data_IF_254775429777
#
_entry.id   IF_254775429777
#
_cell.length_a   1.000
_cell.length_b   1.000
_cell.length_c   1.000
_cell.angle_alpha   90.00
_cell.angle_beta   90.00
_cell.angle_gamma   90.00
#
_symmetry.space_group_name_H-M   'P 1'
#
loop_
_entity.id
_entity.type
_entity.pdbx_description
1 polymer ?
#
# COMPACT_ATOMS: atom_id res chain seq x y z
N UNK A 1 -9.99 -11.82 6.48
CA UNK A 1 -9.62 -10.78 6.47
C UNK A 1 -10.55 -10.29 6.85
N UNK A 2 -10.57 -9.77 7.97
CA UNK A 2 -11.26 -8.88 9.47
C UNK A 2 -12.04 -7.59 8.96
N UNK A 3 -13.29 -7.41 8.66
CA UNK A 3 -13.85 -6.25 8.01
C UNK A 3 -14.06 -6.24 6.77
N UNK A 4 -13.83 -7.07 6.00
CA UNK A 4 -14.19 -7.14 4.55
C UNK A 4 -15.03 -8.47 4.13
N UNK A 5 -16.67 -8.09 3.90
CA UNK A 5 -17.27 -9.07 3.85
C UNK A 5 -18.36 -8.12 2.47
N UNK A 6 -18.93 -9.14 2.32
CA UNK A 6 -19.78 -9.21 1.10
C UNK A 6 -21.26 -8.44 1.60
N UNK A 7 -21.81 -7.70 1.16
CA UNK A 7 -23.10 -7.43 1.61
C UNK A 7 -24.57 -8.39 1.39
N UNK A 8 -25.15 -7.94 2.37
CA UNK A 8 -26.97 -8.42 2.12
C UNK A 8 -26.68 -10.09 2.32
N UNK A 9 -25.81 -10.18 3.13
CA UNK A 9 -25.83 -11.75 3.72
C UNK A 9 -25.50 -12.81 2.56
N UNK A 10 -24.77 -12.14 1.58
CA UNK A 10 -24.20 -13.18 0.57
C UNK A 10 -22.75 -13.77 1.31
N UNK A 11 -21.83 -12.78 2.37
CA UNK A 11 -20.91 -13.68 3.36
C UNK A 11 -21.50 -14.65 3.97
N UNK A 12 -22.33 -14.41 4.34
CA UNK A 12 -23.22 -15.71 5.34
C UNK A 12 -23.34 -16.65 4.63
N UNK A 13 -24.28 -16.40 3.47
CA UNK A 13 -24.29 -17.60 2.43
C UNK A 13 -22.72 -18.34 2.68
N UNK A 14 -21.69 -18.04 1.81
CA UNK A 14 -20.73 -18.30 1.29
C UNK A 14 -20.30 -18.97 2.81
N UNK A 15 -20.13 -18.37 4.04
CA UNK A 15 -19.79 -19.51 5.19
C UNK A 15 -20.40 -20.52 5.49
N UNK A 16 -21.84 -20.38 5.62
CA UNK A 16 -22.75 -21.41 5.18
C UNK A 16 -22.15 -22.37 4.46
N UNK A 17 -22.09 -22.18 2.85
CA UNK A 17 -21.50 -23.26 2.10
C UNK A 17 -20.40 -23.92 2.83
N UNK A 18 -19.69 -23.59 2.84
CA UNK A 18 -18.39 -23.70 3.03
C UNK A 18 -18.22 -24.54 4.18
N UNK A 19 -19.14 -24.47 5.21
CA UNK A 19 -18.89 -25.25 6.58
C UNK A 19 -18.92 -24.70 7.53
N UNK A 20 -18.28 -23.40 7.04
CA UNK A 20 -17.46 -22.50 8.24
C UNK A 20 -18.20 -21.80 9.51
N UNK A 21 -17.70 -21.63 10.36
CA UNK A 21 -18.77 -20.90 11.76
C UNK A 21 -19.42 -19.29 10.75
N UNK A 22 -20.70 -19.25 10.90
CA UNK A 22 -21.10 -18.03 10.54
C UNK A 22 -21.13 -17.05 11.35
N UNK A 23 -20.63 -15.44 10.99
CA UNK A 23 -20.57 -14.87 11.72
C UNK A 23 -21.37 -13.57 11.29
N UNK A 24 -21.37 -12.92 12.72
CA UNK A 24 -22.68 -11.74 12.91
C UNK A 24 -22.20 -10.51 11.58
N UNK A 25 -23.53 -10.25 11.07
CA UNK A 25 -23.64 -9.32 9.97
C UNK A 25 -23.21 -8.33 10.74
N UNK A 26 -22.39 -7.37 9.84
CA UNK A 26 -21.62 -6.76 9.89
C UNK A 26 -21.76 -5.48 8.96
N UNK A 27 -22.28 -3.95 9.58
CA UNK A 27 -22.43 -3.08 9.00
C UNK A 27 -21.20 -2.05 8.75
N UNK A 28 -20.71 -1.59 8.18
CA UNK A 28 -19.85 -0.22 7.65
C UNK A 28 -20.63 1.26 7.74
N UNK A 29 -20.49 1.60 9.22
CA UNK A 29 -20.96 3.01 9.53
C UNK A 29 -20.55 4.21 8.10
N UNK A 30 -18.99 4.15 8.64
CA UNK A 30 -18.24 5.00 7.92
C UNK A 30 -16.71 4.38 7.32
N UNK A 31 -16.54 5.05 6.53
CA UNK A 31 -14.63 4.62 6.10
C UNK A 31 -14.24 5.87 6.05
N UNK A 32 -12.95 5.99 6.26
CA UNK A 32 -11.81 7.26 6.51
C UNK A 32 -10.59 6.39 5.81
N UNK A 33 -10.01 7.08 4.93
CA UNK A 33 -8.29 6.83 4.64
C UNK A 33 -7.18 6.98 5.67
N UNK A 34 -6.39 5.88 5.52
CA UNK A 34 -5.16 6.18 6.37
C UNK A 34 -4.54 7.63 6.73
N UNK A 35 -4.64 8.04 5.23
CA UNK A 35 -3.92 9.65 5.26
C UNK A 35 -4.87 10.74 6.07
N UNK A 36 -6.57 10.59 5.88
CA UNK A 36 -6.84 11.27 6.68
C UNK A 36 -7.31 11.10 8.18
N UNK A 37 -7.36 9.92 8.83
CA UNK A 37 -6.86 9.32 9.86
C UNK A 37 -5.58 10.23 10.68
N UNK A 38 -4.44 9.58 10.24
CA UNK A 38 -3.23 10.25 10.48
C UNK A 38 -3.48 11.87 10.42
N UNK A 39 -4.13 12.33 9.99
CA UNK A 39 -4.09 13.66 9.82
C UNK A 39 -4.56 14.79 10.44
N UNK A 40 -5.93 14.12 11.48
CA UNK A 40 -6.73 14.47 12.71
C UNK A 40 -5.77 14.18 13.87
N UNK A 41 -4.28 13.69 13.97
CA UNK A 41 -3.78 14.18 15.40
C UNK A 41 -3.06 15.41 15.03
N UNK A 42 -2.39 15.85 15.72
CA UNK A 42 -1.98 17.20 16.46
C UNK A 42 -0.38 16.74 16.22
N UNK A 43 -0.22 16.06 16.98
CA UNK A 43 1.27 15.36 16.54
C UNK A 43 1.32 14.44 16.26
N UNK A 44 2.37 14.28 15.19
CA UNK A 44 2.39 12.85 14.59
C UNK A 44 4.36 12.76 14.31
N UNK A 45 4.61 11.55 14.21
CA UNK A 45 6.19 11.22 13.79
C UNK A 45 6.14 9.56 14.00
N UNK A 46 7.23 9.24 13.31
CA UNK A 46 7.91 7.77 13.13
C UNK A 46 8.88 7.59 12.69
N UNK A 47 9.40 6.13 12.76
CA UNK A 47 10.89 5.68 12.22
C UNK A 47 10.67 4.70 11.23
N UNK A 48 11.86 4.55 10.20
CA UNK A 48 12.29 3.67 9.57
C UNK A 48 13.39 3.90 9.09
N UNK A 49 14.00 2.68 8.07
CA UNK A 49 14.64 2.70 7.30
C UNK A 49 14.75 2.74 6.29
N UNK A 50 13.67 2.99 5.43
CA UNK A 50 13.51 3.95 3.81
C UNK A 50 12.41 4.60 3.95
N UNK A 51 12.56 5.92 4.62
CA UNK A 51 11.75 7.43 4.58
C UNK A 51 12.50 8.10 3.62
N UNK A 52 13.17 8.17 3.40
CA UNK A 52 14.12 8.93 2.62
C UNK A 52 13.42 8.88 1.08
N UNK A 53 13.67 7.82 0.75
CA UNK A 53 12.91 7.44 -1.15
C UNK A 53 11.51 8.44 -1.12
N UNK A 54 10.19 8.21 -0.03
CA UNK A 54 9.33 8.81 0.06
C UNK A 54 9.24 10.39 0.63
N UNK A 55 10.25 11.10 0.78
CA UNK A 55 10.23 11.98 1.72
C UNK A 55 9.39 13.02 0.82
N UNK A 56 9.28 13.53 -0.47
CA UNK A 56 8.15 14.32 -0.76
C UNK A 56 6.83 14.02 -0.69
N UNK A 57 6.83 12.85 -0.53
CA UNK A 57 5.08 12.56 -0.07
C UNK A 57 4.74 12.76 1.50
N UNK A 58 5.73 12.35 2.37
CA UNK A 58 6.07 12.57 3.48
C UNK A 58 5.21 14.31 3.78
N UNK A 59 6.15 15.31 3.08
CA UNK A 59 6.17 16.49 3.15
C UNK A 59 4.74 17.16 2.74
N UNK A 60 4.52 16.30 1.34
CA UNK A 60 3.52 16.87 0.65
C UNK A 60 1.70 16.58 1.46
N UNK A 61 1.62 15.46 2.08
CA UNK A 61 0.43 15.03 2.52
C UNK A 61 0.62 14.92 3.92
N UNK A 62 1.39 14.82 4.42
CA UNK A 62 1.35 15.41 6.30
C UNK A 62 2.46 16.37 6.53
N UNK A 63 3.08 17.52 5.90
CA UNK A 63 3.94 18.21 6.63
C UNK A 63 5.25 17.66 7.23
N UNK A 64 5.64 16.85 6.85
CA UNK A 64 6.91 15.88 7.73
C UNK A 64 7.62 16.04 7.31
N UNK A 65 8.93 16.63 7.77
CA UNK A 65 10.27 16.07 7.23
C UNK A 65 11.25 15.06 7.41
N UNK A 66 11.67 14.53 6.62
CA UNK A 66 12.10 12.97 6.63
C UNK A 66 14.19 13.16 6.73
N UNK A 67 14.44 13.22 8.70
CA UNK A 67 15.90 13.17 9.22
C UNK A 67 16.21 12.22 9.00
N UNK A 68 17.36 11.61 8.09
CA UNK A 68 18.62 10.70 7.99
C UNK A 68 19.64 10.51 9.28
N UNK A 69 19.23 9.91 10.43
CA UNK A 69 20.56 9.49 11.49
C UNK A 69 21.07 8.40 10.89
N UNK A 70 22.47 9.19 11.03
CA UNK A 70 24.01 8.14 10.55
C UNK A 70 23.53 6.96 11.79
N UNK A 71 23.61 5.97 10.69
CA UNK A 71 24.05 4.29 11.54
C UNK A 71 24.89 4.36 12.40
N UNK A 72 24.91 3.40 13.98
CA UNK A 72 25.51 3.38 15.01
C UNK A 72 26.63 2.91 14.68
N UNK A 73 27.00 2.00 13.61
CA UNK A 73 28.33 1.17 13.32
C UNK A 73 27.95 1.29 11.02
N UNK A 74 29.30 1.27 10.72
CA UNK A 74 29.67 1.25 9.46
C UNK A 74 28.67 0.15 8.52
N UNK A 75 28.33 0.56 7.67
CA UNK A 75 27.66 -0.81 6.95
C UNK A 75 28.59 -1.19 5.66
N UNK A 76 28.29 -2.78 6.33
CA UNK A 76 29.46 -3.37 5.79
C UNK A 76 29.19 -4.64 5.21
N UNK A 77 28.12 -4.29 4.46
CA UNK A 77 27.35 -5.16 3.49
C UNK A 77 27.43 -4.35 1.96
N UNK A 78 27.60 -5.47 1.21
CA UNK A 78 28.60 -5.24 -0.08
C UNK A 78 27.20 -5.65 -0.96
N UNK A 79 26.64 -4.14 -1.50
CA UNK A 79 25.52 -4.43 -2.44
C UNK A 79 25.89 -4.33 -4.01
N UNK A 80 25.74 -5.35 -4.24
CA UNK A 80 26.21 -5.69 -5.92
C UNK A 80 25.58 -5.03 -6.46
N UNK A 81 25.87 -5.06 -8.08
CA UNK A 81 25.36 -4.86 -9.62
C UNK A 81 23.66 -5.20 -9.76
N UNK A 82 23.17 -5.21 -10.27
CA UNK A 82 22.08 -5.85 -10.63
C UNK A 82 22.58 -6.75 -11.58
N UNK A 83 21.92 -7.81 -12.00
CA UNK A 83 22.48 -9.43 -13.04
C UNK A 83 20.74 -8.88 -14.10
N UNK A 84 21.64 -8.64 -15.58
CA UNK A 84 20.17 -8.72 -16.11
C UNK A 84 20.03 -9.79 -17.06
N UNK A 85 19.38 -10.59 -17.56
CA UNK A 85 18.94 -11.65 -18.19
C UNK A 85 17.86 -10.97 -19.32
N UNK A 86 18.02 -11.98 -20.42
CA UNK A 86 17.10 -12.30 -21.31
C UNK A 86 15.83 -12.26 -20.77
N UNK A 87 15.39 -14.04 -20.27
CA UNK A 87 14.86 -14.43 -20.11
C UNK A 87 14.49 -14.61 -18.65
N UNK A 88 13.09 -15.02 -18.02
CA UNK A 88 13.03 -15.45 -16.63
C UNK A 88 13.53 -16.69 -16.27
N UNK A 89 13.83 -17.50 -17.05
CA UNK A 89 14.17 -19.22 -17.32
C UNK A 89 16.18 -19.24 -17.03
N UNK A 90 16.40 -18.19 -17.25
CA UNK A 90 17.80 -17.73 -17.47
C UNK A 90 18.05 -17.21 -15.96
N UNK A 91 17.51 -16.16 -15.71
CA UNK A 91 17.37 -16.06 -14.41
C UNK A 91 17.01 -16.34 -13.13
N UNK A 92 16.01 -17.65 -13.86
CA UNK A 92 15.83 -18.58 -12.18
C UNK A 92 17.14 -19.94 -12.02
N UNK A 93 17.53 -20.17 -13.26
CA UNK A 93 19.23 -20.79 -13.27
C UNK A 93 19.88 -20.28 -12.57
N UNK A 94 20.11 -19.01 -12.89
CA UNK A 94 21.51 -18.31 -12.32
C UNK A 94 21.20 -17.98 -10.28
N UNK A 95 20.16 -17.93 -10.42
CA UNK A 95 19.53 -17.56 -8.68
C UNK A 95 19.33 -18.54 -8.17
N UNK A 96 19.48 -20.15 -8.81
CA UNK A 96 19.71 -21.12 -8.22
C UNK A 96 20.97 -21.90 -8.06
N UNK A 97 21.82 -21.79 -8.72
CA UNK A 97 23.49 -22.02 -8.67
C UNK A 97 23.54 -21.05 -7.60
N UNK A 98 23.94 -19.54 -7.96
CA UNK A 98 24.31 -18.76 -6.36
C UNK A 98 23.70 -19.07 -5.51
N UNK A 99 22.61 -19.91 -5.09
CA UNK A 99 22.03 -20.17 -3.79
C UNK A 99 23.06 -21.56 -3.52
N UNK A 100 23.19 -22.21 -4.34
CA UNK A 100 23.62 -23.29 -4.46
C UNK A 100 25.14 -23.39 -3.67
N UNK A 101 26.09 -22.62 -4.83
CA UNK A 101 27.46 -21.71 -4.29
C UNK A 101 27.05 -21.40 -3.16
N UNK A 102 26.81 -20.26 -2.29
CA UNK A 102 26.69 -19.84 -1.44
C UNK A 102 26.09 -20.48 0.11
N UNK A 103 25.40 -21.14 -0.28
CA UNK A 103 24.68 -22.48 0.75
C UNK A 103 26.22 -23.54 1.00
N UNK A 104 27.05 -24.13 -0.05
CA UNK A 104 28.18 -24.48 0.53
C UNK A 104 29.50 -23.72 0.75
N UNK A 105 29.57 -22.55 0.48
CA UNK A 105 30.38 -21.83 1.33
C UNK A 105 29.95 -21.37 2.72
N UNK A 106 28.98 -21.92 3.15
CA UNK A 106 28.39 -21.91 4.74
C UNK A 106 27.81 -20.65 5.04
N UNK A 107 27.20 -20.10 4.25
CA UNK A 107 26.55 -18.71 4.05
C UNK A 107 25.14 -18.87 4.05
N UNK A 108 24.16 -17.87 5.00
CA UNK A 108 22.82 -17.79 4.91
C UNK A 108 22.36 -17.38 3.99
N UNK A 109 21.26 -17.92 3.47
CA UNK A 109 20.51 -16.85 2.18
C UNK A 109 19.14 -16.48 2.24
N UNK A 110 18.69 -15.54 2.41
CA UNK A 110 17.50 -14.51 1.96
C UNK A 110 17.03 -14.32 1.07
N UNK A 111 16.22 -15.30 0.29
CA UNK A 111 16.02 -15.30 -1.02
C UNK A 111 14.20 -14.18 -1.30
N UNK A 112 14.54 -13.03 -1.58
CA UNK A 112 13.24 -12.13 -1.98
C UNK A 112 12.74 -12.59 -2.96
N UNK A 113 11.00 -12.41 -3.07
CA UNK A 113 10.60 -13.01 -3.71
C UNK A 113 8.74 -11.97 -4.29
N UNK A 114 8.95 -11.39 -5.55
CA UNK A 114 7.63 -10.30 -5.23
C UNK A 114 6.05 -11.17 -5.23
N UNK A 115 5.91 -12.24 -5.77
CA UNK A 115 4.86 -12.86 -5.33
C UNK A 115 4.93 -14.24 -4.86
N UNK A 116 3.66 -14.90 -4.30
CA UNK A 116 3.84 -16.18 -3.73
C UNK A 116 4.15 -17.56 -4.93
N UNK A 117 3.80 -17.05 -6.08
CA UNK A 117 3.58 -18.09 -7.01
C UNK A 117 5.00 -18.53 -7.34
N UNK A 118 6.15 -17.16 -7.47
CA UNK A 118 7.32 -17.31 -7.74
C UNK A 118 8.36 -18.03 -6.35
N UNK A 119 7.64 -17.72 -5.42
CA UNK A 119 8.12 -18.87 -4.02
C UNK A 119 7.79 -20.04 -3.97
N UNK A 120 6.85 -20.31 -4.76
CA UNK A 120 6.48 -22.37 -4.92
C UNK A 120 7.36 -22.58 -5.80
N UNK A 121 7.30 -21.58 -6.89
CA UNK A 121 8.47 -21.95 -8.48
C UNK A 121 9.48 -22.70 -7.80
N UNK A 122 10.05 -21.56 -7.10
CA UNK A 122 11.82 -21.61 -7.26
C UNK A 122 12.03 -22.68 -5.67
N UNK A 123 10.91 -22.97 -4.52
CA UNK A 123 10.85 -24.04 -3.90
C UNK A 123 11.11 -25.55 -4.85
N UNK A 124 9.71 -25.61 -5.72
CA UNK A 124 9.62 -26.83 -5.88
C UNK A 124 10.98 -27.35 -7.01
N UNK A 125 11.81 -26.27 -7.54
CA UNK A 125 13.15 -26.28 -8.51
C UNK A 125 13.69 -26.86 -7.13
N UNK A 126 14.36 -25.86 -6.28
CA UNK A 126 15.40 -26.19 -5.12
C UNK A 126 14.80 -27.57 -4.26
N UNK A 127 13.64 -28.13 -4.16
CA UNK A 127 13.32 -29.19 -3.59
C UNK A 127 13.82 -30.62 -4.45
N UNK A 128 13.64 -30.47 -6.14
CA UNK A 128 14.46 -31.35 -7.10
C UNK A 128 15.79 -31.31 -6.96
N UNK A 129 16.84 -29.87 -6.78
CA UNK A 129 18.06 -30.19 -6.61
C UNK A 129 18.91 -30.85 -5.20
N UNK A 130 17.70 -30.85 -4.54
CA UNK A 130 18.29 -31.64 -3.28
C UNK A 130 18.09 -30.48 -2.21
N UNK A 131 18.17 -29.11 -2.43
CA UNK A 131 18.50 -28.13 -1.53
C UNK A 131 17.53 -27.77 -0.52
N UNK A 132 17.94 -28.34 0.92
CA UNK A 132 16.84 -27.66 2.39
C UNK A 132 16.89 -26.37 2.12
N UNK A 133 15.47 -25.86 1.87
CA UNK A 133 15.15 -24.22 2.38
C UNK A 133 14.26 -24.69 3.31
N UNK A 134 13.45 -23.09 3.74
CA UNK A 134 12.47 -23.03 4.58
C UNK A 134 11.23 -21.71 3.11
N UNK A 135 9.96 -21.88 3.47
CA UNK A 135 9.16 -20.80 2.72
C UNK A 135 8.60 -20.02 3.46
N UNK A 136 8.72 -18.32 3.69
CA UNK A 136 7.62 -17.89 4.63
C UNK A 136 7.16 -17.36 3.98
N UNK A 137 5.62 -17.44 3.34
CA UNK A 137 5.14 -16.79 2.88
C UNK A 137 3.53 -16.53 3.80
N UNK A 138 2.47 -15.45 3.07
CA UNK A 138 1.26 -15.32 3.85
C UNK A 138 0.85 -16.61 4.51
N UNK A 139 0.70 -17.63 3.78
CA UNK A 139 0.22 -18.49 3.76
C UNK A 139 0.17 -19.52 5.70
N UNK A 140 1.70 -19.13 6.21
CA UNK A 140 2.30 -19.89 7.26
C UNK A 140 2.33 -19.12 8.39
N UNK A 141 1.82 -17.81 9.08
CA UNK A 141 1.78 -17.63 9.79
C UNK A 141 2.22 -17.60 11.23
N UNK A 142 2.01 -18.82 11.70
CA UNK A 142 2.15 -19.84 12.91
C UNK A 142 3.37 -19.41 13.00
N UNK A 143 4.19 -20.41 12.02
CA UNK A 143 5.58 -20.76 12.08
C UNK A 143 6.73 -19.65 11.48
N UNK A 144 6.26 -18.72 11.32
CA UNK A 144 6.71 -17.55 10.85
C UNK A 144 8.15 -16.94 11.97
N UNK A 145 8.05 -17.13 12.83
CA UNK A 145 8.70 -16.57 13.69
C UNK A 145 9.71 -17.79 14.37
N UNK A 146 9.77 -18.86 13.90
CA UNK A 146 10.51 -19.86 13.86
C UNK A 146 11.47 -19.98 12.81
N UNK A 147 10.71 -20.05 11.51
CA UNK A 147 11.51 -19.91 10.68
C UNK A 147 12.84 -18.70 10.38
N UNK A 148 11.83 -17.50 10.68
CA UNK A 148 13.34 -16.45 10.86
C UNK A 148 14.08 -16.44 11.61
N UNK A 149 13.35 -17.06 12.81
CA UNK A 149 15.32 -17.74 13.97
C UNK A 149 16.49 -18.53 13.14
N UNK A 150 15.60 -19.25 12.27
CA UNK A 150 16.40 -20.32 11.31
C UNK A 150 17.20 -19.84 10.36
N UNK A 151 16.35 -18.75 9.77
CA UNK A 151 17.10 -18.34 8.83
C UNK A 151 18.97 -17.34 8.72
N UNK A 152 19.32 -17.23 10.12
CA UNK A 152 20.53 -16.89 10.26
C UNK A 152 21.57 -18.14 10.84
N UNK A 153 20.92 -19.09 10.40
CA UNK A 153 22.02 -20.76 10.39
C UNK A 153 22.67 -20.67 9.21
N UNK A 154 23.84 -21.22 9.64
CA UNK A 154 24.56 -21.91 8.20
C UNK A 154 24.26 -22.71 7.64
N UNK A 155 24.29 -22.13 5.92
CA UNK A 155 23.46 -22.79 5.01
C UNK A 155 21.87 -22.99 4.91
N UNK A 156 21.60 -22.03 6.24
CA UNK A 156 20.00 -22.12 5.99
C UNK A 156 19.66 -20.84 4.40
N UNK A 157 18.84 -21.59 3.80
CA UNK A 157 18.30 -21.34 2.49
C UNK A 157 17.06 -20.93 3.44
N UNK A 158 16.26 -19.55 2.84
CA UNK A 158 15.00 -19.29 3.39
C UNK A 158 14.28 -18.64 2.19
N UNK A 159 13.27 -18.64 1.85
CA UNK A 159 12.22 -17.78 0.47
C UNK A 159 11.30 -17.42 1.11
N UNK A 160 11.98 -15.71 0.56
CA UNK A 160 10.37 -15.16 1.79
C UNK A 160 10.05 -13.94 0.72
N UNK A 161 8.41 -13.89 0.69
CA UNK A 161 7.73 -12.93 0.00
C UNK A 161 7.78 -11.52 0.68
N UNK A 162 8.36 -10.72 0.18
CA UNK A 162 7.95 -8.82 0.40
C UNK A 162 7.89 -8.48 2.07
N UNK A 163 6.69 -8.87 2.52
CA UNK A 163 6.48 -8.86 3.88
C UNK A 163 6.51 -9.57 4.97
N UNK A 164 6.79 -10.68 4.49
CA UNK A 164 7.21 -11.57 4.79
C UNK A 164 8.31 -12.04 6.37
N UNK A 165 8.10 -12.11 7.47
CA UNK A 165 9.17 -11.75 8.61
C UNK A 165 9.29 -10.60 8.82
N UNK A 166 9.10 -9.48 8.65
CA UNK A 166 9.06 -8.16 8.94
C UNK A 166 9.16 -7.58 10.40
N UNK A 167 9.85 -6.89 10.93
CA UNK A 167 9.82 -6.23 12.46
C UNK A 167 10.56 -7.62 13.01
N UNK A 168 11.19 -8.78 12.65
CA UNK A 168 11.82 -9.65 13.19
C UNK A 168 13.90 -9.76 12.56
N UNK A 169 14.29 -9.53 13.67
CA UNK A 169 15.52 -9.83 13.69
C UNK A 169 16.44 -11.40 13.32
N UNK A 170 16.94 -11.04 12.05
CA UNK A 170 17.96 -12.43 11.95
C UNK A 170 18.67 -12.33 12.71
N UNK A 171 19.50 -13.34 13.67
CA UNK A 171 20.78 -13.36 14.32
C UNK A 171 21.70 -14.13 13.33
N UNK A 172 22.77 -13.77 13.65
CA UNK A 172 23.70 -14.55 13.26
C UNK A 172 25.21 -14.83 14.23
N UNK A 173 25.44 -15.90 14.25
CA UNK A 173 26.45 -16.22 14.67
C UNK A 173 28.11 -15.93 14.40
N UNK A 174 28.66 -15.85 15.33
CA UNK A 174 30.01 -15.78 14.34
C UNK A 174 30.62 -16.40 13.34
N UNK A 175 30.79 -17.81 13.64
CA UNK A 175 31.23 -18.58 12.16
C UNK A 175 30.39 -17.94 11.23
N UNK A 176 29.32 -17.65 10.89
CA UNK A 176 28.56 -16.95 9.64
C UNK A 176 28.85 -15.77 9.45
N UNK A 177 29.45 -15.12 10.41
CA UNK A 177 30.10 -13.45 9.70
C UNK A 177 31.15 -13.40 9.13
N UNK A 178 31.78 -14.99 9.85
CA UNK A 178 33.15 -15.46 9.14
C UNK A 178 33.37 -15.27 7.68
N UNK A 179 32.73 -16.69 7.47
CA UNK A 179 32.26 -16.60 5.93
C UNK A 179 30.95 -15.38 4.98
N UNK A 180 30.97 -14.17 5.76
CA UNK A 180 30.58 -13.47 4.84
C UNK A 180 29.32 -12.93 5.10
N UNK A 181 28.76 -13.15 5.94
CA UNK A 181 27.34 -12.98 6.87
C UNK A 181 25.95 -13.34 5.77
N UNK A 182 25.10 -12.44 6.20
CA UNK A 182 23.87 -12.89 5.40
C UNK A 182 23.79 -12.02 4.08
N UNK A 183 23.46 -13.42 3.14
CA UNK A 183 23.29 -12.88 1.56
C UNK A 183 21.98 -12.97 1.22
N UNK A 184 21.69 -11.50 0.39
CA UNK A 184 20.12 -11.29 -0.05
C UNK A 184 20.46 -11.46 -1.35
N UNK A 185 19.37 -12.23 -1.68
CA UNK A 185 18.76 -12.44 -3.61
C UNK A 185 17.28 -11.45 -3.97
N UNK A 186 17.68 -10.64 -4.50
CA UNK A 186 16.20 -10.40 -4.82
C UNK A 186 16.01 -10.78 -6.18
N UNK A 187 14.53 -11.46 -6.60
CA UNK A 187 14.73 -12.30 -7.95
C UNK A 187 13.84 -11.65 -8.96
N UNK A 188 13.24 -10.16 -8.08
CA UNK A 188 13.29 -8.77 -9.45
C UNK A 188 13.12 -8.02 -8.61
N UNK A 189 13.51 -6.57 -9.22
CA UNK A 189 13.05 -5.52 -8.73
C UNK A 189 11.65 -5.09 -8.42
N UNK A 190 11.41 -4.68 -7.37
CA UNK A 190 10.13 -3.81 -7.20
C UNK A 190 9.33 -2.70 -7.85
N UNK A 191 8.46 -2.38 -7.88
CA UNK A 191 7.49 -0.92 -8.37
C UNK A 191 8.17 0.25 -7.45
N UNK A 192 8.56 -0.16 -6.04
CA UNK A 192 9.02 0.58 -5.45
C UNK A 192 10.69 0.75 -4.99
N UNK A 193 11.30 1.41 -5.02
CA UNK A 193 12.71 1.43 -4.37
C UNK A 193 12.83 1.26 -2.56
N UNK A 194 11.60 1.71 -2.03
CA UNK A 194 11.62 1.50 -0.64
C UNK A 194 11.53 0.13 -0.28
N UNK A 195 10.89 -0.76 -1.18
CA UNK A 195 10.72 -2.24 -0.57
C UNK A 195 11.93 -2.70 -1.34
N UNK A 196 13.02 -2.64 -2.18
CA UNK A 196 14.42 -3.41 -2.36
C UNK A 196 15.00 -3.01 -0.97
N UNK A 197 15.09 -1.74 -0.54
CA UNK A 197 15.68 -1.33 0.31
C UNK A 197 15.53 -2.09 1.80
N UNK A 198 13.96 -2.44 2.01
CA UNK A 198 14.00 -2.98 3.05
C UNK A 198 13.95 -4.45 2.85
N UNK A 199 14.69 -4.91 1.85
CA UNK A 199 15.35 -6.75 1.55
C UNK A 199 16.57 -6.32 1.46
N UNK A 200 16.74 -5.67 0.97
CA UNK A 200 18.29 -5.18 1.53
C UNK A 200 18.63 -5.32 3.30
N UNK A 201 17.84 -4.34 3.34
CA UNK A 201 18.13 -4.00 5.10
C UNK A 201 18.33 -5.06 6.02
N UNK A 202 17.93 -6.28 5.48
CA UNK A 202 17.64 -7.60 6.36
C UNK A 202 19.41 -8.18 6.73
N UNK A 203 20.71 -8.13 5.84
CA UNK A 203 21.42 -7.95 5.92
C UNK A 203 22.66 -6.82 6.09
N UNK A 204 23.22 -7.20 6.57
CA UNK A 204 24.68 -5.82 6.73
C UNK A 204 24.10 -4.98 8.80
N UNK A 205 23.15 -5.83 9.14
CA UNK A 205 22.47 -5.03 10.61
C UNK A 205 24.16 -5.08 11.35
N UNK A 206 24.06 -3.80 12.21
CA UNK A 206 24.99 -3.38 13.35
C UNK A 206 26.33 -3.77 12.90
N UNK A 207 26.75 -3.14 11.78
CA UNK A 207 28.26 -3.84 11.50
C UNK A 207 28.29 -4.77 10.97
N UNK A 208 27.32 -5.32 10.92
CA UNK A 208 27.55 -7.49 10.74
C UNK A 208 28.08 -7.24 8.87
N UNK A 209 28.89 -8.36 8.37
CA UNK A 209 28.87 -8.55 6.85
C UNK A 209 27.50 -8.74 6.36
N UNK A 210 27.41 -8.90 5.05
CA UNK A 210 26.55 -9.34 4.53
C UNK A 210 26.78 -9.14 2.85
N UNK A 211 26.10 -9.77 2.30
CA UNK A 211 25.58 -9.10 0.39
C UNK A 211 24.33 -8.85 -0.08
N UNK A 212 23.89 -8.26 -1.13
CA UNK A 212 22.74 -7.98 -1.48
C UNK A 212 22.68 -8.10 -3.11
N UNK A 213 22.12 -8.44 -4.03
CA UNK A 213 22.43 -8.95 -5.62
C UNK A 213 20.81 -9.17 -5.83
N UNK A 214 20.32 -8.74 -7.00
CA UNK A 214 19.05 -8.57 -7.68
C UNK A 214 19.45 -8.80 -8.81
N UNK A 215 18.56 -10.01 -9.10
CA UNK A 215 18.60 -10.79 -10.35
C UNK A 215 17.18 -10.17 -11.46
N UNK A 216 17.41 -9.67 -12.66
CA UNK A 216 16.52 -9.07 -13.30
C UNK A 216 16.37 -9.73 -14.83
N UNK A 217 14.92 -9.65 -15.00
CA UNK A 217 15.15 -10.15 -16.65
C UNK A 217 13.91 -9.09 -17.65
N UNK A 218 14.39 -9.26 -18.50
CA UNK A 218 13.54 -7.82 -19.50
C UNK A 218 11.92 -9.08 -19.55
N UNK A 219 12.04 -9.55 -18.68
CA UNK A 219 10.36 -10.29 -18.64
C UNK A 219 9.48 -9.70 -17.73
N UNK A 220 10.53 -9.57 -16.85
CA UNK A 220 9.43 -9.13 -15.55
C UNK A 220 8.76 -7.85 -15.78
N UNK A 221 8.32 -7.57 -14.77
CA UNK A 221 6.68 -6.42 -15.37
C UNK A 221 7.50 -5.60 -15.28
N UNK A 222 8.24 -4.57 -14.06
CA UNK A 222 8.69 -3.48 -14.51
C UNK A 222 9.50 -2.92 -15.55
N UNK A 223 10.32 -3.95 -16.29
CA UNK A 223 11.36 -4.05 -17.13
C UNK A 223 10.53 -3.77 -18.43
N UNK A 224 8.98 -4.99 -18.45
CA UNK A 224 8.24 -4.56 -19.77
C UNK A 224 7.49 -3.21 -19.60
N UNK A 225 7.02 -3.00 -18.53
CA UNK A 225 6.53 -1.32 -18.28
C UNK A 225 7.20 -0.14 -19.09
N UNK A 226 8.60 -0.09 -18.50
CA UNK A 226 9.55 0.84 -18.58
C UNK A 226 10.73 1.05 -19.22
N UNK A 227 11.48 -0.48 -19.46
CA UNK A 227 12.89 0.19 -20.10
C UNK A 227 12.97 -1.26 -20.96
N UNK A 228 12.21 -2.33 -20.97
CA UNK A 228 12.31 -3.55 -22.09
C UNK A 228 13.07 -3.41 -23.20
N UNK A 229 12.45 -2.61 -24.65
CA UNK A 229 13.00 -2.20 -26.04
C UNK A 229 14.23 -1.71 -25.43
N UNK A 230 14.60 -0.60 -24.64
CA UNK A 230 15.47 0.11 -25.20
C UNK A 230 17.32 -0.65 -24.44
N UNK A 231 16.91 -1.50 -23.34
CA UNK A 231 17.69 -2.79 -22.90
C UNK A 231 17.86 -3.26 -23.46
N UNK A 232 17.02 -3.91 -24.16
CA UNK A 232 16.51 -5.13 -25.28
C UNK A 232 17.99 -4.63 -26.62
N UNK A 233 17.50 -3.46 -27.36
CA UNK A 233 17.87 -3.10 -28.54
C UNK A 233 19.58 -3.10 -27.97
N UNK A 234 20.14 -2.24 -26.36
CA UNK A 234 21.15 -2.74 -26.23
C UNK A 234 22.11 -4.16 -25.87
N UNK A 235 21.25 -5.15 -25.92
CA UNK A 235 21.74 -6.09 -25.20
C UNK A 235 21.58 -6.81 -27.21
N UNK A 236 21.39 -6.54 -28.20
CA UNK A 236 20.84 -6.86 -29.54
C UNK A 236 22.48 -6.47 -29.86
N UNK A 237 22.71 -4.87 -29.86
CA UNK A 237 23.53 -4.26 -30.27
C UNK A 237 25.02 -4.87 -29.96
N UNK A 238 25.03 -5.15 -28.67
CA UNK A 238 26.74 -6.08 -28.01
C UNK A 238 26.54 -7.44 -28.10
N UNK A 239 25.61 -7.96 -28.98
CA UNK A 239 25.62 -9.05 -29.63
C UNK A 239 25.41 -10.37 -28.36
N UNK A 240 24.89 -9.99 -27.24
CA UNK A 240 25.03 -11.03 -26.42
C UNK A 240 24.16 -12.22 -26.55
N UNK A 241 24.60 -13.13 -26.08
CA UNK A 241 24.31 -14.91 -26.60
C UNK A 241 22.95 -15.04 -25.95
N UNK A 242 22.43 -16.23 -25.87
CA UNK A 242 21.28 -16.79 -24.53
C UNK A 242 22.13 -17.63 -23.29
N UNK A 243 22.34 -17.09 -22.55
CA UNK A 243 22.86 -17.07 -21.24
C UNK A 243 23.94 -16.13 -21.13
N UNK A 244 24.35 -15.20 -21.82
CA UNK A 244 25.01 -13.93 -21.33
C UNK A 244 24.20 -12.96 -20.26
N UNK A 245 24.92 -12.31 -19.13
CA UNK A 245 24.18 -11.58 -18.17
C UNK A 245 25.18 -9.69 -18.64
N UNK A 246 24.12 -9.63 -18.20
CA UNK A 246 24.91 -7.73 -18.17
C UNK A 246 24.74 -7.32 -16.72
N UNK A 247 25.94 -7.20 -16.12
CA UNK A 247 26.23 -6.03 -14.89
C UNK A 247 27.10 -5.65 -15.00
N UNK A 248 26.35 -4.11 -15.11
CA UNK A 248 26.50 -2.78 -15.67
C UNK A 248 25.98 -1.88 -14.55
N UNK A 249 26.79 -0.77 -14.64
CA UNK A 249 25.59 0.32 -13.43
C UNK A 249 25.20 1.07 -13.96
N UNK A 250 25.23 1.10 -15.49
CA UNK A 250 23.81 2.23 -15.87
C UNK A 250 22.84 1.64 -16.19
N UNK A 251 22.65 0.24 -16.12
CA UNK A 251 21.65 -0.40 -16.30
C UNK A 251 20.76 -0.42 -15.06
N UNK A 252 21.83 -0.66 -13.80
CA UNK A 252 20.95 -0.77 -12.44
C UNK A 252 20.42 1.19 -12.22
N UNK A 253 21.10 1.94 -12.59
CA UNK A 253 20.47 3.68 -12.74
C UNK A 253 19.49 3.19 -13.91
N UNK A 254 19.28 2.63 -14.74
CA UNK A 254 18.24 2.96 -15.37
C UNK A 254 16.91 2.04 -15.24
N UNK A 255 17.23 1.12 -14.22
CA UNK A 255 15.88 0.55 -13.87
C UNK A 255 15.39 1.42 -12.54
N UNK A 256 16.56 1.54 -11.81
CA UNK A 256 16.06 2.80 -10.51
C UNK A 256 15.87 4.37 -11.36
N UNK A 257 15.80 4.31 -12.29
CA UNK A 257 14.89 5.60 -13.04
C UNK A 257 13.44 5.15 -13.51
N UNK A 258 13.47 3.66 -13.78
CA UNK A 258 12.03 3.09 -14.32
C UNK A 258 10.99 2.82 -12.58
N UNK A 259 11.95 2.54 -11.75
CA UNK A 259 11.17 2.56 -10.61
C UNK A 259 11.04 4.31 -10.29
N UNK A 260 11.51 5.22 -10.11
CA UNK A 260 11.37 6.69 -9.64
C UNK A 260 9.55 6.89 -10.57
N UNK A 261 9.75 6.57 -11.95
CA UNK A 261 8.51 6.55 -12.50
C UNK A 261 7.53 6.40 -12.25
N UNK A 262 7.42 5.01 -11.96
CA UNK A 262 6.49 3.65 -11.16
C UNK A 262 5.76 4.27 -10.04
N UNK A 263 6.94 4.88 -8.98
CA UNK A 263 6.28 5.72 -8.04
C UNK A 263 5.98 7.19 -7.54
N UNK A 264 6.41 8.09 -8.85
CA UNK A 264 5.65 8.92 -9.53
C UNK A 264 4.59 8.79 -9.37
N UNK A 265 3.92 7.88 -10.77
CA UNK A 265 2.70 7.73 -11.25
C UNK A 265 1.40 6.98 -10.03
N UNK A 266 2.23 6.51 -9.36
CA UNK A 266 1.15 5.85 -7.89
C UNK A 266 1.00 6.98 -7.12
N UNK A 267 2.12 7.93 -6.47
CA UNK A 267 1.84 8.82 -5.67
C UNK A 267 0.91 9.90 -6.43
N UNK A 268 0.97 9.80 -8.14
CA UNK A 268 -0.30 10.69 -8.41
C UNK A 268 -1.66 10.13 -8.54
N UNK A 269 -1.65 8.95 -8.39
CA UNK A 269 -3.17 8.16 -8.39
C UNK A 269 -3.41 8.78 -6.68
N UNK A 270 -2.69 7.84 -6.09
CA UNK A 270 -2.93 8.21 -4.44
C UNK A 270 -3.39 9.62 -4.02
N UNK A 271 -3.02 10.51 -4.52
CA UNK A 271 -2.96 11.94 -4.34
C UNK A 271 -4.23 12.02 -4.75
N UNK A 272 -4.93 12.14 -6.22
CA UNK A 272 -6.31 12.12 -7.07
C UNK A 272 -7.08 11.44 -5.75
N UNK A 273 -7.17 10.16 -5.46
CA UNK A 273 -8.20 9.55 -4.89
C UNK A 273 -8.35 10.09 -3.23
N UNK A 274 -6.89 10.88 -2.44
CA UNK A 274 -6.78 11.79 -1.76
C UNK A 274 -7.72 13.04 -1.24
N UNK A 275 -7.69 13.74 -2.88
CA UNK A 275 -8.72 14.95 -2.98
C UNK A 275 -9.89 14.83 -3.19
N UNK A 276 -10.37 13.53 -3.69
CA UNK A 276 -11.71 13.47 -3.79
C UNK A 276 -11.90 13.07 -1.94
N UNK A 277 -11.64 12.46 -1.29
CA UNK A 277 -11.67 11.93 0.46
C UNK A 277 -11.65 13.17 0.78
N UNK A 278 -11.12 14.66 0.61
CA UNK A 278 -11.16 15.46 1.64
C UNK A 278 -12.35 16.45 1.32
N UNK A 279 -12.58 15.78 0.24
CA UNK A 279 -14.40 16.66 -0.29
C UNK A 279 -15.24 15.78 0.78
N UNK A 280 -15.37 14.35 0.36
CA UNK A 280 -16.14 13.25 1.61
C UNK A 280 -15.79 14.29 2.65
N UNK A 281 -14.43 14.18 3.46
CA UNK A 281 -14.30 14.76 4.75
C UNK A 281 -15.00 16.13 5.13
N UNK A 282 -14.68 17.23 4.25
CA UNK A 282 -15.26 18.45 4.56
C UNK A 282 -16.77 18.31 4.76
N UNK A 283 -17.36 16.83 4.56
CA UNK A 283 -19.15 17.04 4.59
C UNK A 283 -19.21 16.19 5.38
N UNK A 284 -18.32 15.20 5.34
CA UNK A 284 -18.45 14.31 7.72
C UNK A 284 -18.12 15.96 8.38
N UNK A 285 -17.62 16.10 8.07
CA UNK A 285 -16.84 17.43 9.53
C UNK A 285 -18.16 18.19 9.95
N UNK A 286 -18.74 18.95 8.83
CA UNK A 286 -19.94 19.50 9.17
C UNK A 286 -20.93 18.70 9.66
N UNK A 287 -21.64 17.49 9.26
CA UNK A 287 -22.28 16.90 9.64
C UNK A 287 -22.21 16.45 11.21
N UNK A 288 -20.77 15.94 11.23
CA UNK A 288 -20.30 15.49 12.63
C UNK A 288 -20.50 16.69 13.97
N UNK A 289 -20.16 17.81 13.01
CA UNK A 289 -20.03 19.31 14.32
C UNK A 289 -21.59 19.30 14.70
N UNK A 290 -22.99 19.08 13.31
CA UNK A 290 -24.08 19.42 13.97
C UNK A 290 -24.58 18.20 14.79
N UNK A 291 -24.08 16.78 15.02
CA UNK A 291 -24.31 15.74 15.60
C UNK A 291 -23.87 16.29 16.67
N UNK A 292 -22.89 16.62 17.20
CA UNK A 292 -22.24 16.87 18.55
C UNK A 292 -22.86 17.76 18.76
N UNK A 293 -23.12 19.33 18.08
CA UNK A 293 -23.52 20.25 18.68
C UNK A 293 -25.06 19.70 19.42
N UNK A 294 -26.28 18.96 18.70
CA UNK A 294 -27.19 18.22 19.00
C UNK A 294 -27.12 17.45 20.49
N UNK A 295 -26.12 16.16 20.24
CA UNK A 295 -25.85 15.68 21.30
C UNK A 295 -25.39 15.85 22.91
N UNK A 296 -24.76 17.45 22.50
CA UNK A 296 -24.57 17.83 24.02
C UNK A 296 -24.96 18.82 24.18
N UNK A 297 -26.01 19.53 23.30
CA UNK A 297 -27.17 20.59 23.89
C UNK A 297 -26.70 22.12 23.36
N UNK A 298 -25.63 21.99 23.04
CA UNK A 298 -25.04 23.04 22.22
C UNK A 298 -25.73 23.95 20.84
N UNK A 299 -26.42 25.48 20.81
CA UNK A 299 -26.56 25.45 20.32
C UNK A 299 -27.82 25.05 19.23
N UNK A 300 -28.12 24.05 19.69
CA UNK A 300 -29.97 23.06 19.24
C UNK A 300 -30.66 23.82 18.66
N UNK A 301 -31.26 25.08 20.12
CA UNK A 301 -32.28 26.06 19.16
C UNK A 301 -31.92 26.53 17.97
N UNK A 302 -30.90 27.04 17.61
CA UNK A 302 -30.59 28.04 16.61
C UNK A 302 -30.47 27.09 15.39
N UNK A 303 -29.75 26.04 16.03
CA UNK A 303 -29.70 25.04 14.33
C UNK A 303 -31.25 24.30 13.82
N UNK A 304 -32.00 24.46 14.98
CA UNK A 304 -33.61 23.92 14.20
C UNK A 304 -33.85 25.01 13.48
N UNK A 305 -33.92 26.39 14.32
CA UNK A 305 -34.31 27.39 13.74
C UNK A 305 -33.87 27.87 12.08
N UNK A 306 -32.76 27.79 11.86
CA UNK A 306 -31.65 28.04 11.05
C UNK A 306 -32.41 26.92 9.81
N UNK A 307 -32.44 25.42 9.97
CA UNK A 307 -32.56 24.49 9.95
C UNK A 307 -34.53 24.82 8.98
N UNK A 308 -35.37 24.96 10.06
CA UNK A 308 -36.55 25.62 9.70
C UNK A 308 -36.80 26.68 8.80
N UNK A 309 -35.68 27.86 8.35
CA UNK A 309 -35.90 28.74 7.74
C UNK A 309 -35.11 28.45 6.41
N UNK A 310 -34.05 27.05 6.43
CA UNK A 310 -33.92 26.90 5.06
C UNK A 310 -34.45 26.08 4.32
N UNK A 311 -35.44 25.49 4.62
CA UNK A 311 -36.71 24.50 4.40
C UNK A 311 -37.25 25.00 4.03
N UNK A 312 -38.49 26.16 4.52
CA UNK A 312 -38.87 27.00 4.03
C UNK A 312 -38.30 28.07 2.66
N UNK A 313 -37.01 28.51 2.70
CA UNK A 313 -36.53 28.99 1.69
C UNK A 313 -36.90 28.40 0.47
N UNK A 314 -36.34 27.05 0.99
CA UNK A 314 -36.44 26.14 -0.40
C UNK A 314 -37.82 25.78 -0.91
N UNK A 315 -38.44 25.05 -0.09
CA UNK A 315 -39.89 25.54 -0.16
C UNK A 315 -40.56 26.78 -1.10
N UNK A 316 -40.24 27.77 -0.84
CA UNK A 316 -40.62 28.96 -1.42
C UNK A 316 -39.81 29.02 -2.48
N UNK A 317 -38.68 28.84 -2.55
CA UNK A 317 -37.99 29.31 -4.13
C UNK A 317 -38.24 28.34 -5.01
N UNK A 318 -38.26 26.91 -4.56
CA UNK A 318 -38.90 26.03 -5.92
C UNK A 318 -40.55 26.40 -6.23
N UNK A 319 -41.34 26.70 -5.54
CA UNK A 319 -43.02 26.56 -6.17
C UNK A 319 -43.14 28.51 -6.70
N UNK A 320 -42.44 29.14 -5.91
CA UNK A 320 -42.90 30.72 -6.18
C UNK A 320 -42.32 30.86 -7.68
N UNK A 321 -41.21 30.55 -7.91
CA UNK A 321 -40.58 30.70 -9.58
C UNK A 321 -41.86 30.29 -10.45
N UNK A 322 -42.32 29.28 -9.98
CA UNK A 322 -43.22 28.52 -11.12
C UNK A 322 -44.52 28.93 -10.60
N UNK A 323 -44.92 29.97 -9.89
CA UNK A 323 -46.11 30.15 -9.35
C UNK A 323 -47.40 29.00 -9.31
N UNK A 324 -46.62 28.22 -8.88
CA UNK A 324 -47.51 27.09 -8.09
C UNK A 324 -47.99 26.75 -7.03
N UNK A 325 -49.12 27.97 -6.95
CA UNK A 325 -49.80 27.18 -5.15
C UNK A 325 -49.98 26.02 -4.31
N UNK A 326 -50.66 25.16 -5.31
CA UNK A 326 -51.23 24.02 -4.75
C UNK A 326 -49.33 23.21 -4.34
N UNK A 327 -48.70 23.24 -5.79
CA UNK A 327 -47.27 22.65 -5.23
C UNK A 327 -46.36 22.83 -4.04
N UNK A 328 -46.60 24.29 -3.65
CA UNK A 328 -45.94 25.00 -2.14
C UNK A 328 -47.35 24.43 -1.06
N UNK A 329 -48.47 24.40 -1.05
CA UNK A 329 -49.40 24.36 0.13
C UNK A 329 -48.84 22.52 0.20
N UNK A 330 -49.03 21.09 -0.29
CA UNK A 330 -48.50 20.22 -0.67
C UNK A 330 -47.19 19.86 -0.02
N UNK A 331 -46.23 20.88 -0.45
CA UNK A 331 -44.74 20.82 0.17
C UNK A 331 -44.99 21.29 1.92
N UNK A 332 -45.69 22.41 2.03
CA UNK A 332 -45.98 22.85 3.29
C UNK A 332 -46.00 21.70 3.93
N UNK A 333 -47.21 20.75 3.63
CA UNK A 333 -48.17 19.74 4.77
C UNK A 333 -47.34 18.67 4.70
N UNK A 334 -46.80 18.28 3.63
CA UNK A 334 -45.47 17.09 3.58
C UNK A 334 -44.50 17.27 4.11
N UNK A 335 -43.13 18.31 4.29
CA UNK A 335 -42.50 18.58 4.84
C UNK A 335 -42.70 19.38 6.28
N UNK A 336 -43.27 20.38 6.41
CA UNK A 336 -43.83 20.96 7.56
C UNK A 336 -44.69 20.71 8.63
N UNK A 337 -45.71 20.34 8.26
CA UNK A 337 -47.07 19.17 8.81
C UNK A 337 -47.67 20.45 8.97
N UNK A 338 -47.60 21.55 8.18
CA UNK A 338 -48.78 23.15 8.57
C UNK A 338 -49.56 23.57 7.26
N UNK A 339 -50.82 23.89 7.36
CA UNK A 339 -51.20 24.72 5.99
C UNK A 339 -50.70 25.49 5.94
N UNK A 340 -50.97 26.38 4.48
CA UNK A 340 -50.77 27.46 4.08
C UNK A 340 -51.05 28.70 4.78
N UNK A 341 -50.44 29.73 5.54
CA UNK A 341 -50.67 30.90 5.96
C UNK A 341 -51.33 31.58 5.06
N UNK A 342 -50.98 31.73 3.47
CA UNK A 342 -51.15 32.31 2.46
C UNK A 342 -52.58 31.82 1.67
N UNK A 343 -53.53 33.00 0.85
CA UNK A 343 -53.82 32.52 -0.42
C UNK A 343 -53.12 32.54 -1.39
N UNK A 344 -53.83 31.99 -2.41
CA UNK A 344 -53.35 32.44 -4.20
C UNK A 344 -52.73 33.34 -4.44
N UNK A 345 -53.51 34.06 -4.10
CA UNK A 345 -53.56 35.94 -4.70
C UNK A 345 -52.23 36.39 -3.75
N UNK A 346 -52.52 36.40 -2.04
CA UNK A 346 -50.98 36.79 -1.49
C UNK A 346 -49.81 36.04 -2.20
N UNK A 347 -49.90 34.49 -2.34
CA UNK A 347 -48.70 33.83 -2.50
C UNK A 347 -47.91 34.30 -4.01
N UNK A 348 -49.03 34.86 -4.76
CA UNK A 348 -48.64 34.95 -6.05
C UNK A 348 -48.02 37.19 -6.00
N UNK A 349 -48.55 37.49 -5.49
CA UNK A 349 -48.27 38.46 -5.17
C UNK A 349 -46.90 39.57 -3.96
N UNK A 350 -46.95 38.79 -3.10
CA UNK A 350 -45.58 38.88 -2.45
C UNK A 350 -44.02 38.33 -2.80
N UNK A 351 -43.48 38.91 -2.56
CA UNK A 351 -42.01 38.86 -2.54
C UNK A 351 -41.36 37.60 -1.94
N UNK A 352 -40.60 36.92 -2.25
CA UNK A 352 -40.25 35.50 -1.57
C UNK A 352 -39.77 35.72 -0.17
N UNK A 353 -39.11 37.08 -0.20
CA UNK A 353 -38.47 36.94 1.71
C UNK A 353 -40.07 37.40 2.64
N UNK A 354 -40.90 38.12 1.89
CA UNK A 354 -42.41 38.16 2.75
C UNK A 354 -43.12 36.86 2.85
N UNK A 355 -42.73 35.74 2.30
CA UNK A 355 -43.50 34.46 2.32
C UNK A 355 -42.86 33.16 3.38
N UNK A 356 -41.25 33.62 2.95
CA UNK A 356 -40.57 32.58 4.11
C UNK A 356 -40.42 33.18 5.51
#
# INVERSE_FOLDING_TARGET
MDGRRYSDGLHQAIEAKENVKIEAATQTYATVTLQNYFRMYNKISGMTGTAETEAGEFWEIYKLDVISIPTNRPIQRDDKDDLVYKTNREKYNAVIEDIDQLSREGRPILVGTTSVEISELLSTILRKRGIKHNVLNAKLHQKEADIVAEAGNKSAVTIATNMAGRGTDIKLSNEVKESGGLAIIGTERHDSRRVDRQLRGRAGRQGDPGSSQFYVSLEDNLMRLFGSERIAKLMDRMGLEEGEVIQHSMVSKSIERAQKKVEENNFGIRKRLLEYDDVMNQQREVIYKKRRNALYGDRISLDISNSIYDTCESIVSENHELKDFEAYKLDLIRILSINSPFNEEEFKNFDKAEII
#
